data_IF_927953461505
#
_entry.id   IF_927953461505
#
_cell.length_a   1.000
_cell.length_b   1.000
_cell.length_c   1.000
_cell.angle_alpha   90.00
_cell.angle_beta   90.00
_cell.angle_gamma   90.00
#
_symmetry.space_group_name_H-M   'P 1'
#
loop_
_entity.id
_entity.type
_entity.pdbx_description
1 polymer ?
#
# COMPACT_ATOMS: atom_id res chain seq x y z
N UNK A 1 3.63 2.90 13.04
CA UNK A 1 4.24 1.63 13.61
C UNK A 1 5.46 1.65 14.83
N UNK A 2 5.57 1.12 16.25
CA UNK A 2 6.35 1.62 16.67
C UNK A 2 7.57 0.64 15.58
N UNK A 3 8.80 1.29 15.80
CA UNK A 3 9.90 -0.12 14.85
C UNK A 3 11.23 -0.04 15.76
N UNK A 4 11.14 -1.21 16.25
CA UNK A 4 12.21 -1.98 17.18
C UNK A 4 13.58 -2.13 16.78
N UNK A 5 14.92 -1.75 16.82
CA UNK A 5 15.86 -2.26 16.41
C UNK A 5 15.97 -3.79 16.68
N UNK A 6 16.42 -4.62 15.98
CA UNK A 6 16.37 -5.81 15.98
C UNK A 6 18.04 -6.42 15.67
N UNK A 7 18.95 -7.41 16.29
CA UNK A 7 19.84 -7.91 16.07
C UNK A 7 19.94 -9.20 16.73
N UNK A 8 20.69 -10.06 15.31
CA UNK A 8 20.67 -11.22 15.79
C UNK A 8 21.83 -11.79 16.60
N UNK A 9 21.86 -12.65 17.61
CA UNK A 9 22.48 -13.34 18.67
C UNK A 9 22.65 -14.58 18.68
N UNK A 10 23.27 -15.14 19.39
CA UNK A 10 23.50 -16.98 19.52
C UNK A 10 22.09 -17.48 19.98
N UNK A 11 21.12 -16.88 20.90
CA UNK A 11 20.39 -17.28 21.20
C UNK A 11 19.24 -16.96 20.35
N UNK A 12 18.97 -16.23 19.23
CA UNK A 12 18.47 -16.19 18.08
C UNK A 12 17.66 -14.32 18.45
N UNK A 13 16.77 -14.14 17.28
CA UNK A 13 16.31 -12.61 17.44
C UNK A 13 16.35 -12.28 18.73
N UNK A 14 16.96 -10.45 19.03
CA UNK A 14 16.91 -9.99 19.98
C UNK A 14 16.67 -8.63 19.62
N UNK A 15 15.03 -8.25 20.38
CA UNK A 15 14.54 -6.92 19.96
C UNK A 15 14.60 -5.91 20.95
N UNK A 16 15.68 -4.89 20.47
CA UNK A 16 15.97 -3.44 21.53
C UNK A 16 15.21 -2.63 22.30
N UNK A 17 15.15 -2.14 23.40
CA UNK A 17 14.00 -2.06 24.13
C UNK A 17 13.19 -2.74 25.16
N UNK A 18 13.50 -3.74 25.09
CA UNK A 18 13.18 -4.84 26.21
C UNK A 18 14.18 -5.28 27.28
N UNK A 19 14.75 -4.92 28.01
CA UNK A 19 15.96 -5.08 28.50
C UNK A 19 15.85 -6.54 29.52
N UNK A 20 14.41 -6.97 29.64
CA UNK A 20 14.28 -8.16 30.58
C UNK A 20 14.02 -9.48 29.40
N UNK A 21 14.05 -8.77 28.23
CA UNK A 21 13.46 -10.03 27.49
C UNK A 21 14.64 -11.05 27.16
N UNK A 22 14.03 -12.33 27.88
CA UNK A 22 14.86 -13.58 27.64
C UNK A 22 14.43 -13.85 26.42
N UNK A 23 13.25 -14.18 24.74
CA UNK A 23 13.77 -14.93 23.84
C UNK A 23 12.61 -14.19 23.37
N UNK A 24 12.03 -14.66 21.91
CA UNK A 24 11.16 -14.19 21.01
C UNK A 24 10.68 -15.03 20.58
N UNK A 25 9.47 -15.56 20.73
CA UNK A 25 8.28 -16.69 20.31
C UNK A 25 7.85 -16.46 19.21
N UNK A 26 7.85 -17.92 18.37
CA UNK A 26 6.86 -17.82 17.25
C UNK A 26 5.41 -18.23 17.67
N UNK A 27 4.51 -17.34 17.24
CA UNK A 27 2.89 -17.55 17.55
C UNK A 27 2.15 -18.07 16.28
N UNK A 28 2.01 -19.58 16.26
CA UNK A 28 1.81 -19.79 15.24
C UNK A 28 -0.24 -20.37 15.74
N UNK A 29 -1.09 -19.89 15.71
CA UNK A 29 -2.23 -19.31 15.31
C UNK A 29 -3.41 -18.55 13.93
N UNK A 30 -4.70 -18.68 13.45
CA UNK A 30 -5.28 -18.23 12.51
C UNK A 30 -4.88 -16.50 13.26
N UNK A 31 -5.23 -16.36 14.56
CA UNK A 31 -5.27 -15.01 14.69
C UNK A 31 -3.77 -14.35 14.67
N UNK A 32 -3.05 -14.88 14.69
CA UNK A 32 -1.60 -14.34 14.35
C UNK A 32 -1.03 -14.47 13.19
N UNK A 33 -1.97 -15.36 12.19
CA UNK A 33 -1.77 -15.28 10.96
C UNK A 33 -2.60 -13.77 10.49
N UNK A 34 -3.77 -13.74 11.16
CA UNK A 34 -4.96 -12.52 10.22
C UNK A 34 -4.06 -11.25 10.83
N UNK A 35 -3.28 -11.43 11.96
CA UNK A 35 -2.80 -10.05 13.23
C UNK A 35 -1.20 -9.60 11.67
N UNK A 36 -0.44 -10.58 11.32
CA UNK A 36 0.59 -10.85 10.49
C UNK A 36 -0.06 -9.55 8.82
N UNK A 37 -0.95 -10.36 8.40
CA UNK A 37 -1.84 -9.66 7.36
C UNK A 37 -1.79 -8.00 7.64
N UNK A 38 -2.79 -8.05 9.05
CA UNK A 38 -2.97 -6.40 9.07
C UNK A 38 -1.88 -5.47 9.28
N UNK A 39 -0.41 -6.21 9.80
CA UNK A 39 0.48 -5.13 9.72
C UNK A 39 0.85 -5.24 8.18
N UNK A 40 0.82 -6.01 7.39
CA UNK A 40 1.34 -5.73 6.14
C UNK A 40 0.47 -4.49 5.65
N UNK A 41 -0.83 -4.59 5.79
CA UNK A 41 -1.95 -3.50 5.72
C UNK A 41 -1.81 -2.08 6.10
N UNK A 42 -0.79 -2.16 7.28
CA UNK A 42 -0.92 -0.91 8.07
C UNK A 42 0.61 -0.14 7.12
N UNK A 43 1.32 -1.30 6.99
CA UNK A 43 2.48 -0.79 6.28
C UNK A 43 2.36 -0.10 5.01
N UNK A 44 1.56 -0.61 4.18
CA UNK A 44 1.11 -0.12 3.08
C UNK A 44 0.40 1.37 2.53
N UNK A 45 -0.47 1.31 4.41
CA UNK A 45 -1.26 2.60 4.47
C UNK A 45 -0.36 3.74 4.70
N UNK A 46 0.70 3.35 5.39
CA UNK A 46 1.70 4.92 6.30
C UNK A 46 2.47 4.73 5.04
N UNK A 47 2.67 3.95 4.02
CA UNK A 47 3.51 4.45 2.56
C UNK A 47 2.64 5.33 1.67
N UNK A 48 1.36 5.11 1.79
CA UNK A 48 0.36 5.30 0.56
C UNK A 48 0.00 7.14 1.19
N UNK A 49 0.03 7.21 2.75
CA UNK A 49 -0.49 8.66 3.78
C UNK A 49 1.33 9.12 3.04
N UNK A 50 1.93 8.78 3.66
CA UNK A 50 3.67 9.65 3.79
C UNK A 50 3.74 10.02 1.59
N UNK A 51 3.20 9.33 1.20
CA UNK A 51 3.21 9.65 -0.16
C UNK A 51 2.22 10.88 -0.65
N UNK A 52 1.13 11.02 0.09
CA UNK A 52 0.56 12.10 0.21
C UNK A 52 1.06 13.71 0.93
N UNK A 53 1.27 12.76 1.63
CA UNK A 53 2.21 14.46 2.69
C UNK A 53 3.31 14.84 1.84
N UNK A 54 4.14 13.99 1.31
CA UNK A 54 5.27 14.47 0.94
C UNK A 54 5.16 15.45 -0.64
N UNK A 55 3.72 14.82 -1.28
CA UNK A 55 2.92 15.87 -2.08
C UNK A 55 2.95 17.53 -2.06
N UNK A 56 2.60 17.78 -0.73
CA UNK A 56 2.97 18.85 -0.49
C UNK A 56 4.56 19.82 -0.03
N UNK A 57 5.31 18.78 0.02
CA UNK A 57 6.85 18.87 0.36
C UNK A 57 7.46 19.67 -0.59
N UNK A 58 7.06 18.87 -1.76
CA UNK A 58 7.81 18.81 -3.03
C UNK A 58 7.58 20.13 -4.14
N UNK A 59 8.53 20.53 -4.62
CA UNK A 59 7.69 21.64 -5.61
C UNK A 59 6.87 21.06 -7.07
N UNK A 60 5.93 22.16 -7.44
CA UNK A 60 5.36 22.11 -8.41
C UNK A 60 6.29 21.39 -9.97
N UNK A 61 7.03 22.04 -9.83
CA UNK A 61 8.15 21.47 -11.45
C UNK A 61 9.46 20.89 -10.59
N UNK A 62 9.90 19.41 -10.84
CA UNK A 62 9.22 18.79 -12.33
C UNK A 62 8.08 18.14 -12.07
N UNK A 63 6.85 18.34 -12.45
CA UNK A 63 5.38 17.45 -12.35
C UNK A 63 5.28 15.94 -12.15
N UNK A 64 6.64 15.23 -12.62
CA UNK A 64 7.19 13.89 -12.45
C UNK A 64 7.14 13.45 -10.79
N UNK A 65 7.67 14.24 -10.05
CA UNK A 65 8.20 13.80 -8.95
C UNK A 65 6.23 13.76 -8.00
N UNK A 66 5.70 14.53 -8.06
CA UNK A 66 4.41 14.57 -7.32
C UNK A 66 3.48 13.74 -8.16
N UNK A 67 3.01 13.38 -9.57
CA UNK A 67 3.22 12.42 -10.41
C UNK A 67 3.65 10.73 -9.65
N UNK A 68 4.21 10.90 -9.05
CA UNK A 68 4.87 9.42 -8.90
C UNK A 68 4.74 9.37 -7.45
N UNK A 69 4.58 10.09 -6.52
CA UNK A 69 4.11 10.04 -5.33
C UNK A 69 2.08 9.77 -5.17
N UNK A 70 1.62 10.65 -6.13
CA UNK A 70 0.24 10.70 -6.58
C UNK A 70 -0.11 9.05 -6.48
N UNK A 71 0.64 8.61 -7.57
CA UNK A 71 0.42 6.90 -8.46
C UNK A 71 0.80 6.33 -7.00
N UNK A 72 1.85 6.26 -6.08
CA UNK A 72 2.71 5.70 -5.62
C UNK A 72 1.26 5.37 -4.45
N UNK A 73 0.46 6.79 -4.02
CA UNK A 73 -0.47 6.38 -2.69
C UNK A 73 -1.43 5.42 -3.32
N UNK A 74 -2.01 5.53 -4.60
CA UNK A 74 -3.32 5.35 -5.42
C UNK A 74 -2.89 3.54 -4.94
N UNK A 75 -1.96 3.06 -5.59
CA UNK A 75 -1.28 1.87 -5.53
C UNK A 75 -1.06 1.20 -4.41
N UNK A 76 -0.93 1.52 -3.99
CA UNK A 76 -0.61 1.14 -2.49
C UNK A 76 -1.79 1.10 -1.46
N UNK A 77 -2.66 2.31 -1.78
CA UNK A 77 -4.01 1.82 -0.78
C UNK A 77 -4.91 1.38 -1.80
N UNK A 78 -4.90 0.70 -2.52
CA UNK A 78 -5.94 0.05 -3.61
C UNK A 78 -5.31 -1.61 -3.24
N UNK A 79 -4.12 -1.75 -2.90
CA UNK A 79 -3.30 -2.83 -2.62
C UNK A 79 -3.36 -2.95 -1.94
N UNK A 80 -4.50 -2.80 -0.46
CA UNK A 80 -5.05 -3.02 0.76
C UNK A 80 -6.25 -4.10 0.14
N UNK A 81 -7.06 -3.01 -0.78
CA UNK A 81 -8.59 -4.18 -1.65
C UNK A 81 -8.25 -4.78 -2.36
N UNK A 82 -6.94 -5.40 -3.04
CA UNK A 82 -6.58 -6.44 -3.72
C UNK A 82 -6.76 -7.99 -3.34
N UNK A 83 -7.07 -8.60 -4.65
CA UNK A 83 -6.77 -10.21 -4.50
C UNK A 83 -5.51 -10.09 -4.31
N UNK A 84 -4.92 -11.05 -3.17
CA UNK A 84 -3.56 -11.72 -2.49
C UNK A 84 -4.05 -12.87 -2.18
N UNK A 85 -2.62 -14.33 -2.68
CA UNK A 85 -2.42 -15.06 -2.08
C UNK A 85 -1.79 -15.27 -0.95
N UNK A 86 -1.27 -14.17 -0.39
CA UNK A 86 -0.34 -13.36 0.70
C UNK A 86 -1.18 -13.10 1.78
N UNK A 87 -1.93 -12.77 2.20
CA UNK A 87 -2.79 -11.90 3.07
C UNK A 87 -4.27 -12.14 2.72
N UNK A 88 -4.91 -11.72 3.20
CA UNK A 88 -6.32 -11.25 3.26
C UNK A 88 -6.99 -10.32 2.65
N UNK A 89 -8.06 -10.09 2.27
CA UNK A 89 -8.13 -8.80 1.42
C UNK A 89 -8.86 -7.74 2.16
N UNK A 90 -9.00 -6.50 2.89
CA UNK A 90 -9.85 -5.76 3.05
C UNK A 90 -11.04 -5.23 2.27
N UNK A 91 -12.66 -5.53 2.94
CA UNK A 91 -13.57 -4.74 1.96
C UNK A 91 -13.97 -3.87 2.39
N UNK A 92 -14.77 -3.18 1.43
CA UNK A 92 -15.63 -1.59 2.03
C UNK A 92 -16.23 -1.69 2.86
N UNK A 93 -17.14 -2.55 2.99
CA UNK A 93 -18.25 -3.32 3.53
C UNK A 93 -17.94 -3.10 4.95
N UNK A 94 -16.66 -3.39 4.87
CA UNK A 94 -15.95 -3.25 6.66
C UNK A 94 -15.72 -2.16 7.24
N UNK A 95 -14.60 -1.74 6.13
CA UNK A 95 -13.87 -0.63 6.21
C UNK A 95 -14.39 0.93 6.40
N UNK A 96 -15.51 1.45 5.53
CA UNK A 96 -15.94 2.42 5.38
C UNK A 96 -17.36 2.08 5.95
N UNK A 97 -18.09 0.56 6.98
CA UNK A 97 -19.17 0.75 7.30
C UNK A 97 -19.52 1.90 8.34
N UNK A 98 -20.59 2.71 7.87
CA UNK A 98 -21.17 3.67 8.87
C UNK A 98 -20.26 4.85 8.60
N UNK A 99 -20.10 5.11 6.88
CA UNK A 99 -19.41 6.08 6.28
C UNK A 99 -20.06 6.45 5.46
N UNK A 100 -20.77 7.63 5.03
CA UNK A 100 -21.49 8.46 3.94
C UNK A 100 -21.29 7.91 2.58
N UNK A 101 -22.38 7.79 1.73
CA UNK A 101 -22.33 6.86 0.56
C UNK A 101 -20.92 7.66 -0.55
N UNK A 102 -20.64 8.76 -0.56
CA UNK A 102 -19.71 9.77 -0.57
C UNK A 102 -18.35 8.66 -0.60
N UNK A 103 -17.97 8.06 0.69
CA UNK A 103 -16.75 7.18 0.50
C UNK A 103 -16.84 6.08 -0.34
N UNK A 104 -18.04 5.38 -0.26
CA UNK A 104 -17.82 4.22 -1.29
C UNK A 104 -17.12 5.15 -3.08
N UNK A 105 -18.02 6.27 -3.06
CA UNK A 105 -18.26 6.54 -4.54
C UNK A 105 -16.54 7.00 -4.91
N UNK A 106 -16.21 7.87 -4.03
CA UNK A 106 -14.88 8.16 -4.24
C UNK A 106 -13.72 6.89 -4.05
N UNK A 107 -13.99 5.56 -3.30
CA UNK A 107 -13.51 4.42 -3.40
C UNK A 107 -13.55 4.10 -4.68
N UNK A 108 -14.67 3.65 -5.05
CA UNK A 108 -14.68 3.26 -7.09
C UNK A 108 -14.67 4.14 -7.79
N UNK A 109 -14.11 5.71 -7.69
CA UNK A 109 -13.47 6.67 -8.78
C UNK A 109 -11.90 6.32 -8.44
N UNK A 110 -11.17 5.83 -7.16
CA UNK A 110 -10.12 5.51 -7.53
C UNK A 110 -9.35 3.86 -7.82
N UNK A 111 -10.29 3.08 -7.54
CA UNK A 111 -11.00 2.04 -8.01
C UNK A 111 -10.27 1.65 -9.49
N UNK A 112 -11.01 2.78 -9.97
CA UNK A 112 -11.22 2.80 -11.39
C UNK A 112 -10.05 3.79 -12.09
N UNK A 113 -9.30 4.65 -11.11
CA UNK A 113 -8.48 5.12 -11.80
C UNK A 113 -7.22 4.33 -11.72
N UNK A 114 -6.84 3.42 -11.09
CA UNK A 114 -5.47 2.73 -10.95
C UNK A 114 -6.05 1.31 -12.03
N UNK A 115 -7.17 1.11 -12.04
CA UNK A 115 -7.38 -0.25 -13.07
C UNK A 115 -7.39 0.15 -14.06
N UNK A 116 -7.80 1.55 -14.32
CA UNK A 116 -8.34 1.71 -16.29
C UNK A 116 -7.23 3.01 -16.82
N UNK A 117 -6.57 3.26 -15.60
CA UNK A 117 -5.86 4.79 -15.80
C UNK A 117 -4.08 4.50 -15.98
N UNK A 118 -3.73 4.21 -14.73
CA UNK A 118 -2.88 4.07 -14.09
C UNK A 118 -2.07 2.97 -14.46
N UNK A 119 -2.67 2.18 -14.25
CA UNK A 119 -1.54 0.29 -14.60
C UNK A 119 -2.37 -0.01 -16.34
N UNK A 120 -3.26 0.48 -16.66
CA UNK A 120 -3.97 0.53 -18.16
C UNK A 120 -4.46 1.36 -18.54
N UNK A 121 -4.13 1.31 -20.10
CA UNK A 121 -3.87 2.55 -20.89
C UNK A 121 -5.54 2.41 -21.49
N UNK A 122 -6.50 2.27 -20.90
CA UNK A 122 -7.62 1.54 -21.07
C UNK A 122 -8.86 2.79 -21.47
N UNK A 123 -8.74 3.82 -21.43
CA UNK A 123 -9.49 5.15 -21.31
C UNK A 123 -8.66 6.47 -21.92
N UNK A 124 -9.68 7.34 -22.30
CA UNK A 124 -9.43 8.50 -22.44
C UNK A 124 -8.43 9.87 -22.25
N UNK A 125 -8.28 9.35 -20.53
CA UNK A 125 -7.56 10.06 -19.81
C UNK A 125 -5.70 9.92 -20.20
N UNK A 126 -5.33 9.08 -21.35
CA UNK A 126 -4.74 9.19 -22.22
C UNK A 126 -5.21 9.40 -23.60
N UNK A 127 -4.50 10.36 -24.19
CA UNK A 127 -4.47 10.44 -25.37
C UNK A 127 -3.67 10.11 -26.45
N UNK A 128 -3.60 9.69 -27.49
CA UNK A 128 -2.37 9.82 -28.54
C UNK A 128 -2.80 10.14 -29.76
N UNK A 129 -2.69 11.27 -30.59
CA UNK A 129 -3.23 11.47 -31.61
C UNK A 129 -2.38 11.75 -32.78
N UNK A 130 -2.53 10.90 -33.97
CA UNK A 130 -1.56 11.41 -35.04
C UNK A 130 -1.59 12.78 -35.77
N UNK A 131 -0.70 13.27 -36.24
CA UNK A 131 -1.49 14.38 -36.92
C UNK A 131 -0.20 14.78 -37.99
N UNK A 132 -0.59 15.14 -39.28
CA UNK A 132 0.38 15.36 -39.92
C UNK A 132 0.65 17.24 -39.58
N UNK A 133 1.70 17.66 -40.18
CA UNK A 133 2.72 19.16 -40.46
C UNK A 133 2.35 19.66 -41.57
N UNK A 134 1.82 19.87 -42.18
CA UNK A 134 1.64 20.54 -43.29
C UNK A 134 2.61 21.66 -43.34
N UNK A 135 3.60 21.71 -44.38
CA UNK A 135 4.65 22.85 -44.60
C UNK A 135 3.80 23.95 -45.26
N UNK A 136 4.46 25.03 -45.42
CA UNK A 136 4.42 26.56 -46.02
C UNK A 136 4.23 26.46 -47.46
N UNK A 137 4.19 25.29 -48.33
CA UNK A 137 4.16 25.44 -49.47
C UNK A 137 5.42 26.03 -50.48
N UNK A 138 6.31 26.17 -50.29
CA UNK A 138 7.76 26.50 -50.62
C UNK A 138 8.59 25.03 -50.90
N UNK A 139 8.52 23.83 -50.84
CA UNK A 139 8.80 22.78 -50.80
C UNK A 139 8.47 22.03 -51.88
N UNK A 140 9.42 21.03 -52.12
CA UNK A 140 9.03 19.81 -53.50
C UNK A 140 7.53 18.89 -52.68
N UNK A 141 7.64 18.93 -51.03
CA UNK A 141 6.51 17.98 -50.47
C UNK A 141 5.40 18.33 -49.54
N UNK A 142 4.28 18.20 -49.51
CA UNK A 142 3.54 18.60 -48.69
C UNK A 142 3.52 18.71 -47.27
N UNK A 143 4.07 17.51 -46.51
CA UNK A 143 4.28 17.03 -45.34
C UNK A 143 5.50 16.99 -44.68
N UNK A 144 5.38 17.92 -43.77
CA UNK A 144 6.97 18.29 -43.13
C UNK A 144 6.84 17.10 -42.30
N UNK A 145 6.02 16.59 -41.74
CA UNK A 145 6.73 15.60 -40.61
C UNK A 145 4.90 15.45 -39.86
N UNK A 146 5.00 13.97 -39.51
CA UNK A 146 3.90 13.12 -39.12
C UNK A 146 4.72 13.13 -37.20
N UNK A 147 3.88 13.83 -36.71
CA UNK A 147 3.68 14.20 -35.42
C UNK A 147 2.72 13.39 -34.47
N UNK A 148 3.03 13.11 -33.39
CA UNK A 148 2.01 12.93 -32.31
C UNK A 148 1.77 13.15 -30.98
N UNK A 149 0.49 14.16 -30.94
CA UNK A 149 0.19 15.02 -29.59
C UNK A 149 -0.23 13.75 -28.59
N UNK A 150 0.59 13.45 -27.71
CA UNK A 150 0.20 12.85 -26.35
C UNK A 150 -0.48 13.71 -25.04
N UNK A 151 -1.45 13.72 -24.57
CA UNK A 151 -2.03 14.61 -23.34
C UNK A 151 -2.34 13.43 -22.28
N UNK A 152 -2.33 13.61 -21.19
CA UNK A 152 -2.82 13.11 -19.66
C UNK A 152 -3.61 13.81 -19.29
N UNK A 153 -4.51 13.52 -18.33
CA UNK A 153 -5.56 14.28 -17.59
C UNK A 153 -5.20 14.40 -16.46
N UNK A 154 -5.51 15.52 -15.69
CA UNK A 154 -4.72 15.84 -14.40
C UNK A 154 -5.68 15.59 -13.23
N UNK A 155 -5.25 14.49 -12.42
CA UNK A 155 -5.72 13.30 -11.87
C UNK A 155 -5.36 13.80 -9.82
N UNK A 156 -4.22 14.41 -9.96
CA UNK A 156 -4.00 15.45 -8.38
C UNK A 156 -4.51 16.52 -8.83
N UNK A 157 -5.75 16.69 -8.17
CA UNK A 157 -6.03 17.84 -7.38
C UNK A 157 -7.17 18.07 -6.39
N UNK A 158 -6.90 19.07 -5.91
CA UNK A 158 -7.34 18.98 -4.44
C UNK A 158 -8.98 18.33 -3.84
N UNK A 159 -9.91 18.16 -4.71
CA UNK A 159 -10.27 17.21 -4.42
C UNK A 159 -10.42 15.78 -4.37
N UNK A 160 -10.04 15.20 -5.56
CA UNK A 160 -9.06 14.02 -5.39
C UNK A 160 -8.20 13.66 -4.12
N UNK A 161 -7.67 14.91 -4.15
CA UNK A 161 -6.29 14.72 -2.83
C UNK A 161 -7.22 14.30 -1.42
N UNK A 162 -8.19 15.27 -1.20
CA UNK A 162 -8.69 15.01 0.15
C UNK A 162 -9.88 14.10 0.10
N UNK A 163 -10.27 13.16 -1.19
CA UNK A 163 -10.88 11.66 -0.65
C UNK A 163 -10.08 10.64 -0.82
N UNK A 164 -8.82 10.93 -1.04
CA UNK A 164 -7.85 9.59 -1.08
C UNK A 164 -7.61 9.47 0.24
N UNK A 165 -6.73 10.89 1.03
CA UNK A 165 -6.54 11.12 2.23
C UNK A 165 -7.54 10.54 3.43
N UNK A 166 -9.01 11.35 3.26
CA UNK A 166 -10.02 10.56 3.80
C UNK A 166 -10.16 8.75 3.83
N UNK A 167 -10.11 8.42 2.60
CA UNK A 167 -10.07 7.10 2.32
C UNK A 167 -9.01 6.52 3.35
N UNK A 168 -7.64 6.61 3.04
CA UNK A 168 -6.71 6.35 3.94
C UNK A 168 -6.61 6.25 5.23
N UNK A 169 -7.09 7.44 5.74
CA UNK A 169 -6.97 7.79 7.33
C UNK A 169 -8.11 6.83 7.67
N UNK A 170 -9.27 6.57 7.20
CA UNK A 170 -10.09 5.93 7.67
C UNK A 170 -10.01 4.45 7.66
N UNK A 171 -9.06 3.71 6.66
CA UNK A 171 -8.49 2.51 6.81
C UNK A 171 -7.36 2.36 7.18
N UNK A 172 -6.70 2.96 7.95
CA UNK A 172 -5.77 3.37 9.19
C UNK A 172 -6.62 3.05 10.12
N UNK A 173 -7.50 3.60 10.07
CA UNK A 173 -8.29 3.74 11.82
C UNK A 173 -8.75 2.06 11.85
N UNK A 174 -9.54 1.87 10.95
CA UNK A 174 -10.05 0.59 11.00
C UNK A 174 -9.49 -0.46 11.24
N UNK A 175 -7.57 -0.82 10.31
CA UNK A 175 -6.82 -1.51 10.45
C UNK A 175 -5.85 -1.56 11.91
N UNK A 176 -5.91 -0.35 12.12
CA UNK A 176 -4.97 0.00 13.70
C UNK A 176 -6.07 -1.02 14.96
N UNK A 177 -7.52 -0.41 14.82
CA UNK A 177 -8.22 -0.33 15.67
C UNK A 177 -8.14 -2.78 15.75
N UNK A 178 -8.07 -2.96 14.05
CA UNK A 178 -8.41 -4.83 14.32
C UNK A 178 -7.19 -5.49 14.83
N UNK A 179 -5.84 -4.68 14.66
CA UNK A 179 -4.36 -5.10 14.98
C UNK A 179 -4.65 -5.03 16.85
N UNK A 180 -5.00 -3.96 17.45
CA UNK A 180 -4.69 -3.44 18.72
C UNK A 180 -5.87 -4.75 19.13
N UNK A 181 -7.05 -4.98 18.67
CA UNK A 181 -7.73 -6.22 19.54
C UNK A 181 -7.27 -7.40 19.46
N UNK A 182 -6.34 -7.68 18.24
CA UNK A 182 -5.95 -9.18 17.86
C UNK A 182 -4.58 -9.87 18.92
N UNK A 183 -4.20 -8.12 19.44
CA UNK A 183 -2.80 -8.14 20.05
C UNK A 183 -3.08 -7.91 21.28
N UNK A 184 -4.45 -7.66 22.06
CA UNK A 184 -5.19 -7.52 23.16
C UNK A 184 -5.59 -9.42 23.18
N UNK A 185 -6.26 -9.89 22.12
CA UNK A 185 -6.65 -11.07 22.21
C UNK A 185 -5.49 -12.18 22.36
N UNK A 186 -4.55 -11.64 21.53
CA UNK A 186 -3.15 -12.70 21.38
C UNK A 186 -2.48 -12.59 22.82
N UNK A 187 -2.80 -11.59 23.14
CA UNK A 187 -1.71 -11.65 24.95
C UNK A 187 -2.83 -12.20 25.53
N UNK A 188 -3.69 -11.90 26.32
CA UNK A 188 -4.30 -12.63 27.23
C UNK A 188 -4.66 -14.34 26.79
N UNK A 189 -4.54 -14.94 25.67
CA UNK A 189 -4.35 -16.14 24.95
C UNK A 189 -2.88 -16.72 25.69
N UNK A 190 -2.29 -16.37 25.53
CA UNK A 190 -0.70 -16.48 26.04
C UNK A 190 -0.41 -16.21 27.25
N UNK A 191 -0.32 -15.23 28.23
CA UNK A 191 -1.08 -15.20 29.43
C UNK A 191 -1.54 -16.40 30.23
N UNK A 192 -2.50 -17.20 29.29
CA UNK A 192 -2.99 -18.24 30.36
C UNK A 192 -1.86 -19.77 30.70
N UNK A 193 -0.81 -19.24 29.53
CA UNK A 193 0.45 -20.18 29.44
C UNK A 193 0.67 -20.35 30.96
N UNK A 194 1.45 -21.53 30.88
CA UNK A 194 2.30 -21.55 32.09
C UNK A 194 3.82 -20.96 31.44
N UNK A 195 4.80 -20.06 32.02
CA UNK A 195 5.89 -19.66 31.84
C UNK A 195 6.71 -20.57 31.64
N UNK A 196 7.03 -21.89 31.50
CA UNK A 196 7.56 -23.09 31.25
C UNK A 196 7.37 -23.71 29.82
N UNK A 197 6.26 -23.33 29.58
CA UNK A 197 5.54 -23.82 28.46
C UNK A 197 5.95 -22.51 27.01
N UNK A 198 5.84 -21.91 27.23
CA UNK A 198 5.80 -20.62 26.78
C UNK A 198 7.51 -20.26 26.33
N UNK A 199 8.49 -20.97 27.40
CA UNK A 199 10.14 -20.90 27.66
C UNK A 199 10.63 -21.87 26.26
N UNK A 200 9.78 -22.98 26.42
CA UNK A 200 10.01 -24.35 25.98
C UNK A 200 9.16 -24.03 24.02
N UNK A 201 8.57 -22.95 23.61
CA UNK A 201 7.78 -22.53 22.44
C UNK A 201 9.22 -21.72 21.20
N UNK A 202 9.00 -22.46 20.14
CA UNK A 202 9.90 -22.17 19.01
C UNK A 202 10.31 -20.84 19.40
N UNK A 203 11.87 -20.01 18.87
CA UNK A 203 12.02 -19.21 18.63
C UNK A 203 11.21 -18.75 17.06
N UNK A 204 11.19 -17.19 17.34
CA UNK A 204 10.85 -16.51 16.37
C UNK A 204 12.01 -16.42 15.19
N UNK A 205 12.20 -17.05 13.91
CA UNK A 205 12.86 -16.71 12.83
C UNK A 205 12.64 -16.49 11.65
N UNK A 206 13.57 -15.84 11.23
CA UNK A 206 13.60 -14.73 9.86
C UNK A 206 14.55 -15.04 8.61
N UNK A 207 13.95 -15.33 7.90
CA UNK A 207 14.88 -15.57 6.81
C UNK A 207 15.10 -14.91 5.38
N UNK A 208 15.84 -14.22 5.32
CA UNK A 208 16.08 -13.53 4.43
C UNK A 208 15.18 -14.24 2.59
N UNK A 209 14.42 -13.61 2.28
CA UNK A 209 13.99 -14.42 0.80
C UNK A 209 14.85 -14.42 -0.28
N UNK A 210 14.98 -15.60 -0.89
CA UNK A 210 15.97 -15.77 -2.08
C UNK A 210 15.47 -15.32 -3.60
N UNK A 211 16.07 -15.09 -4.76
CA UNK A 211 15.36 -14.53 -5.92
C UNK A 211 14.28 -15.78 -6.28
N UNK A 212 14.68 -16.91 -6.01
CA UNK A 212 13.37 -17.99 -6.59
C UNK A 212 12.29 -17.59 -5.59
N UNK A 213 12.40 -17.07 -4.72
CA UNK A 213 10.99 -17.50 -4.12
C UNK A 213 10.05 -16.44 -4.69
N UNK A 214 10.67 -15.11 -5.50
CA UNK A 214 9.56 -14.36 -6.10
C UNK A 214 8.26 -15.22 -6.59
N UNK A 215 8.56 -16.00 -7.58
CA UNK A 215 7.06 -17.04 -7.87
C UNK A 215 6.50 -17.54 -6.94
N UNK A 216 6.85 -17.95 -5.37
CA UNK A 216 6.47 -18.36 -4.79
C UNK A 216 5.38 -17.90 -4.01
N UNK A 217 4.37 -18.42 -3.25
CA UNK A 217 3.21 -17.83 -1.97
C UNK A 217 4.29 -17.86 -0.72
N UNK A 218 3.99 -16.84 0.22
CA UNK A 218 4.29 -16.82 1.52
C UNK A 218 3.71 -17.68 2.10
N UNK A 219 2.49 -18.49 2.00
CA UNK A 219 1.76 -19.53 2.27
C UNK A 219 1.63 -20.87 1.24
#
# INVERSE_FOLDING_TARGET
>A
MENFEISQRESGLHIEGFPDAVKVIQIDSPDAIRLSDLALHKLDLEFADRCLEAINTVPEEPHVIRESLWRSAIIHFLKCFGNSKARFRLTTDEVLRGEPPEAIEAFKYFKSLRDKHLVHDENSYAQSIPGAVLNNGSKDYKIEKIVCFSASSVTLEQGSYGNLKLLIGRSQFWVTREFDQLCEKLTEALEKETYTTLLASADLTYRVPTPDELHRSRR
#
